data_IF_858935890864
#
_entry.id   IF_858935890864
#
_cell.length_a   1.000
_cell.length_b   1.000
_cell.length_c   1.000
_cell.angle_alpha   90.00
_cell.angle_beta   90.00
_cell.angle_gamma   90.00
#
_symmetry.space_group_name_H-M   'P 1'
#
loop_
_entity.id
_entity.type
_entity.pdbx_description
1 polymer ?
#
# COMPACT_ATOMS: atom_id res chain seq x y z
N UNK A 1 12.39 -14.04 -31.91
CA UNK A 1 12.00 -12.21 -31.96
C UNK A 1 11.02 -12.37 -30.89
N UNK A 2 11.69 -12.04 -29.78
CA UNK A 2 10.67 -11.70 -28.14
C UNK A 2 9.70 -11.09 -28.65
N UNK A 3 8.12 -11.42 -28.79
CA UNK A 3 7.30 -10.32 -29.46
C UNK A 3 6.70 -9.48 -27.87
N UNK A 4 7.85 -8.42 -27.80
CA UNK A 4 6.98 -7.22 -26.84
C UNK A 4 5.70 -7.12 -27.03
N UNK A 5 5.08 -7.49 -26.55
CA UNK A 5 3.19 -6.68 -26.68
C UNK A 5 3.27 -6.03 -25.30
N UNK A 6 3.66 -4.36 -25.58
CA UNK A 6 3.63 -3.20 -24.62
C UNK A 6 2.19 -2.61 -24.87
N UNK A 7 1.39 -3.34 -23.62
CA UNK A 7 -0.11 -2.65 -23.96
C UNK A 7 -0.65 -1.61 -22.54
N UNK A 8 -0.96 -1.09 -23.27
CA UNK A 8 -1.26 0.28 -21.42
C UNK A 8 -3.02 0.35 -22.25
N UNK A 9 -4.06 0.25 -21.07
CA UNK A 9 -5.23 0.60 -21.76
C UNK A 9 -5.98 1.66 -20.01
N UNK A 10 -6.76 2.56 -20.48
CA UNK A 10 -7.60 3.23 -19.74
C UNK A 10 -8.59 2.75 -19.88
N UNK A 11 -9.40 2.29 -18.39
CA UNK A 11 -10.55 1.92 -18.50
C UNK A 11 -11.31 2.15 -17.35
N UNK A 12 -12.83 1.83 -17.34
CA UNK A 12 -13.49 1.93 -15.68
C UNK A 12 -13.24 0.71 -15.32
N UNK A 13 -13.37 1.10 -13.64
CA UNK A 13 -13.29 -0.30 -12.81
C UNK A 13 -14.72 -0.79 -13.17
N UNK A 14 -14.51 -2.03 -12.90
CA UNK A 14 -15.87 -2.44 -12.55
C UNK A 14 -16.32 -3.01 -11.32
N UNK A 15 -17.47 -3.22 -11.02
CA UNK A 15 -18.35 -3.52 -9.76
C UNK A 15 -18.15 -4.85 -9.35
N UNK A 16 -18.66 -5.39 -8.58
CA UNK A 16 -18.95 -7.07 -8.01
C UNK A 16 -19.67 -7.58 -9.51
N UNK A 17 -20.55 -6.51 -9.51
CA UNK A 17 -21.39 -6.95 -10.39
C UNK A 17 -21.30 -6.92 -11.66
N UNK A 18 -20.64 -6.84 -12.61
CA UNK A 18 -19.46 -6.10 -13.92
C UNK A 18 -19.85 -4.93 -14.14
N UNK A 19 -20.37 -4.40 -13.58
CA UNK A 19 -21.17 -3.09 -14.12
C UNK A 19 -20.01 -1.37 -13.91
N UNK A 20 -19.84 -1.03 -15.01
CA UNK A 20 -18.78 0.25 -15.07
C UNK A 20 -18.93 1.54 -14.03
N UNK A 21 -17.26 1.32 -13.21
CA UNK A 21 -17.87 2.51 -11.80
C UNK A 21 -17.49 3.88 -12.72
N UNK A 22 -17.51 4.93 -11.82
CA UNK A 22 -16.53 6.63 -12.50
C UNK A 22 -15.27 6.42 -12.04
N UNK A 23 -14.70 5.25 -11.36
CA UNK A 23 -13.17 5.27 -10.99
C UNK A 23 -12.53 4.82 -12.28
N UNK A 24 -11.39 5.77 -12.75
CA UNK A 24 -10.82 5.06 -13.59
C UNK A 24 -9.02 4.64 -13.57
N UNK A 25 -8.93 3.49 -13.96
CA UNK A 25 -7.69 2.60 -14.26
C UNK A 25 -6.66 2.85 -14.96
N UNK A 26 -5.72 2.91 -14.74
CA UNK A 26 -4.25 2.46 -16.26
C UNK A 26 -4.29 1.03 -15.78
N UNK A 27 -4.35 0.08 -16.95
CA UNK A 27 -4.17 -1.17 -17.03
C UNK A 27 -2.82 -1.70 -17.98
N UNK A 28 -2.02 -2.10 -17.36
CA UNK A 28 -0.47 -2.85 -17.90
C UNK A 28 -0.32 -3.91 -18.08
N UNK A 29 -0.06 -4.22 -19.32
CA UNK A 29 0.57 -5.20 -19.38
C UNK A 29 1.76 -5.33 -20.46
N UNK A 30 3.10 -5.71 -20.13
CA UNK A 30 4.61 -5.87 -20.71
C UNK A 30 4.89 -6.88 -20.51
N UNK A 31 6.67 -7.48 -20.82
CA UNK A 31 7.10 -8.25 -21.19
C UNK A 31 7.04 -8.77 -19.50
N UNK A 32 7.53 -8.22 -18.42
CA UNK A 32 7.49 -8.48 -17.16
C UNK A 32 6.13 -9.09 -16.33
N UNK A 33 5.25 -8.00 -16.68
CA UNK A 33 4.01 -8.05 -15.48
C UNK A 33 2.67 -7.56 -16.43
N UNK A 34 1.43 -7.96 -15.57
CA UNK A 34 -0.15 -7.08 -15.54
C UNK A 34 -0.18 -6.45 -14.27
N UNK A 35 -0.71 -5.21 -14.39
CA UNK A 35 -0.84 -4.28 -13.30
C UNK A 35 -2.10 -3.73 -13.74
N UNK A 36 -2.81 -3.39 -12.56
CA UNK A 36 -4.00 -2.49 -12.03
C UNK A 36 -2.99 -1.50 -11.52
N UNK A 37 -4.00 -0.11 -11.97
CA UNK A 37 -3.81 1.10 -11.16
C UNK A 37 -4.54 2.18 -11.36
N UNK A 38 -5.29 2.09 -10.12
CA UNK A 38 -6.12 3.26 -9.51
C UNK A 38 -5.93 4.55 -9.88
N UNK A 39 -6.73 5.95 -10.46
CA UNK A 39 -6.24 7.29 -10.47
C UNK A 39 -6.52 7.68 -8.85
N UNK A 40 -7.71 7.53 -8.58
CA UNK A 40 -8.40 7.26 -7.01
C UNK A 40 -6.85 6.90 -6.19
N UNK A 41 -6.24 7.74 -5.67
CA UNK A 41 -5.59 7.59 -4.43
C UNK A 41 -4.22 6.82 -4.99
N UNK A 42 -3.83 6.79 -6.37
CA UNK A 42 -3.14 6.17 -7.16
C UNK A 42 -2.78 5.28 -6.92
N UNK A 43 -3.73 4.28 -6.42
CA UNK A 43 -3.11 3.28 -5.85
C UNK A 43 -3.67 1.95 -6.99
N UNK A 44 -1.97 1.10 -6.20
CA UNK A 44 -2.15 0.04 -6.95
C UNK A 44 -3.20 -0.96 -6.82
N UNK A 45 -3.61 -1.46 -7.89
CA UNK A 45 -4.66 -2.68 -7.16
C UNK A 45 -4.33 -3.73 -7.27
N UNK A 46 -3.67 -4.02 -8.27
CA UNK A 46 -3.58 -6.20 -8.77
C UNK A 46 -1.53 -5.94 -9.23
N UNK A 47 -0.86 -6.40 -9.17
CA UNK A 47 0.22 -6.68 -9.59
C UNK A 47 0.67 -8.05 -9.61
N UNK A 48 0.65 -8.47 -10.90
CA UNK A 48 1.45 -9.82 -11.21
C UNK A 48 3.09 -10.56 -12.42
N UNK A 49 3.69 -10.70 -11.64
CA UNK A 49 5.05 -11.44 -12.90
C UNK A 49 4.52 -12.55 -13.44
N UNK A 50 5.06 -12.20 -14.86
CA UNK A 50 4.87 -13.57 -15.32
C UNK A 50 6.04 -14.52 -14.61
N UNK A 51 7.22 -14.19 -14.44
CA UNK A 51 8.07 -15.50 -13.60
C UNK A 51 7.30 -16.15 -12.03
N UNK A 52 6.64 -15.79 -11.66
CA UNK A 52 5.54 -16.11 -11.07
C UNK A 52 4.19 -15.99 -11.16
N UNK A 53 3.72 -16.82 -12.13
CA UNK A 53 2.59 -16.53 -13.00
C UNK A 53 0.99 -17.00 -12.40
N UNK A 54 1.58 -17.54 -11.04
CA UNK A 54 0.83 -18.67 -10.33
C UNK A 54 -0.22 -18.57 -9.19
N UNK A 55 0.30 -17.07 -8.85
CA UNK A 55 -0.73 -16.03 -7.90
C UNK A 55 0.06 -14.77 -8.57
N UNK A 56 -1.50 -13.64 -7.61
CA UNK A 56 -1.57 -12.70 -7.50
C UNK A 56 -0.43 -12.11 -6.30
N UNK A 57 0.63 -10.95 -6.58
CA UNK A 57 1.02 -10.42 -5.57
C UNK A 57 0.26 -9.62 -4.78
N UNK A 58 -0.71 -8.81 -4.83
CA UNK A 58 -1.85 -8.13 -3.75
C UNK A 58 -3.26 -8.96 -3.77
N UNK A 59 -3.89 -8.85 -2.67
CA UNK A 59 -4.92 -9.30 -2.57
C UNK A 59 -6.09 -7.90 -2.97
N UNK A 60 -6.87 -8.19 -3.42
CA UNK A 60 -8.09 -7.25 -3.49
C UNK A 60 -9.53 -7.37 -3.44
N UNK A 61 -10.35 -7.05 -2.33
CA UNK A 61 -11.69 -7.95 -2.13
C UNK A 61 -12.37 -7.32 -3.46
N UNK A 62 -13.12 -9.16 -3.43
CA UNK A 62 -13.90 -9.02 -4.54
C UNK A 62 -15.04 -8.23 -4.24
N UNK A 63 -15.20 -8.01 -2.69
CA UNK A 63 -16.79 -7.16 -2.23
C UNK A 63 -16.78 -5.42 -2.41
N UNK A 64 -15.60 -4.76 -3.18
CA UNK A 64 -15.43 -3.63 -3.35
C UNK A 64 -16.85 -2.76 -3.79
N UNK A 65 -17.59 -1.64 -3.22
CA UNK A 65 -17.99 -1.37 -4.38
C UNK A 65 -17.84 -0.14 -5.81
N UNK A 66 -16.61 0.19 -4.49
CA UNK A 66 -15.48 0.94 -6.00
C UNK A 66 -16.19 2.06 -6.06
N UNK A 67 -17.11 3.09 -5.49
CA UNK A 67 -17.26 4.38 -5.25
C UNK A 67 -16.45 5.04 -4.89
N UNK A 68 -16.36 6.47 -5.57
CA UNK A 68 -15.76 7.54 -5.67
C UNK A 68 -15.30 8.68 -4.22
N UNK A 69 -14.35 8.54 -3.91
CA UNK A 69 -14.50 9.06 -2.70
C UNK A 69 -14.09 7.87 -1.51
N UNK A 70 -14.73 7.07 -1.33
CA UNK A 70 -14.32 6.04 -0.41
C UNK A 70 -13.47 5.10 -0.97
N UNK A 71 -12.56 4.55 -0.06
CA UNK A 71 -11.22 3.95 -0.03
C UNK A 71 -11.45 2.64 -0.37
N UNK A 72 -10.67 2.44 -1.17
CA UNK A 72 -10.74 0.99 -1.83
C UNK A 72 -9.79 -0.34 -0.89
N UNK A 73 -10.69 -0.91 -0.76
CA UNK A 73 -10.17 -2.44 0.10
C UNK A 73 -9.09 -3.68 -0.61
N UNK A 74 -7.87 -3.46 -0.20
CA UNK A 74 -6.66 -4.06 -0.83
C UNK A 74 -5.55 -3.51 -1.94
N UNK A 75 -5.04 -3.53 -2.34
CA UNK A 75 -4.04 -3.74 -3.19
C UNK A 75 -2.87 -2.63 -2.04
N UNK A 76 -2.29 -1.17 -2.53
CA UNK A 76 -1.64 -0.87 -2.33
C UNK A 76 -2.33 1.12 -2.02
N UNK A 77 -2.88 1.06 -1.10
CA UNK A 77 -3.56 2.24 -0.42
C UNK A 77 -2.80 3.40 0.12
N UNK A 78 -1.96 4.38 -0.50
CA UNK A 78 -1.31 5.37 0.79
C UNK A 78 -1.94 6.20 1.58
N UNK A 79 -1.76 5.65 2.78
CA UNK A 79 -2.04 6.46 4.15
C UNK A 79 -0.92 7.65 4.17
N UNK A 80 -1.73 9.02 3.83
CA UNK A 80 -1.22 10.40 3.96
C UNK A 80 -2.35 11.63 4.10
N UNK A 81 -1.98 12.54 4.77
CA UNK A 81 -0.80 12.45 5.61
C UNK A 81 -0.75 12.32 7.07
N UNK A 82 -1.87 11.59 7.85
CA UNK A 82 -1.68 10.84 8.36
C UNK A 82 -2.02 9.50 9.10
N UNK A 83 -1.46 8.24 10.13
CA UNK A 83 -1.98 6.90 10.24
C UNK A 83 -2.89 6.66 10.82
N UNK A 84 -3.59 5.96 10.71
CA UNK A 84 -4.92 5.78 11.86
C UNK A 84 -5.89 7.34 11.77
N UNK A 85 -6.99 7.10 13.18
CA UNK A 85 -7.55 7.92 13.10
C UNK A 85 -7.02 9.09 13.67
N UNK A 86 -7.44 10.60 13.00
CA UNK A 86 -7.08 11.82 12.94
C UNK A 86 -6.78 12.10 14.70
N UNK A 87 -5.40 12.46 15.32
CA UNK A 87 -5.70 12.85 16.59
C UNK A 87 -6.75 13.86 17.13
N UNK A 88 -7.11 15.37 16.58
CA UNK A 88 -7.48 15.88 17.02
C UNK A 88 -9.08 16.15 16.17
N UNK A 89 -9.49 15.45 15.39
CA UNK A 89 -10.79 15.63 14.16
C UNK A 89 -11.54 14.04 14.04
N UNK A 90 -11.68 13.53 14.97
CA UNK A 90 -12.83 12.32 14.37
C UNK A 90 -13.45 12.44 13.98
N UNK A 91 -13.96 13.55 13.11
CA UNK A 91 -15.02 13.48 11.91
C UNK A 91 -13.73 13.38 10.25
N UNK A 92 -12.32 13.53 10.85
CA UNK A 92 -11.42 13.27 9.38
C UNK A 92 -11.57 12.06 8.67
N UNK A 93 -10.99 11.65 7.38
CA UNK A 93 -11.10 10.37 7.08
C UNK A 93 -10.07 9.19 7.90
N UNK A 94 -10.05 8.61 8.72
CA UNK A 94 -8.94 7.24 9.45
C UNK A 94 -8.02 7.08 8.08
N UNK A 95 -6.90 7.25 7.92
CA UNK A 95 -5.78 7.20 7.46
C UNK A 95 -4.87 7.80 6.37
N UNK A 96 -5.89 9.30 6.45
CA UNK A 96 -5.61 10.45 5.68
C UNK A 96 -6.74 10.50 4.68
N UNK A 97 -6.64 11.25 3.43
CA UNK A 97 -7.06 11.78 2.53
C UNK A 97 -6.89 11.36 0.85
N UNK A 98 -5.14 11.10 1.09
CA UNK A 98 -4.85 10.73 -0.04
C UNK A 98 -5.41 9.48 -1.08
N UNK A 99 -5.81 8.65 -0.41
CA UNK A 99 -6.68 7.60 -0.70
C UNK A 99 -8.04 7.36 -1.38
N UNK A 100 -8.46 8.82 -1.35
CA UNK A 100 -9.20 8.81 -1.53
C UNK A 100 -10.07 9.77 -3.04
N UNK A 101 -9.00 10.67 -2.75
CA UNK A 101 -8.69 11.77 -4.30
C UNK A 101 -8.22 11.01 -4.97
N UNK A 102 -8.69 11.60 -6.38
CA UNK A 102 -8.00 11.73 -7.63
C UNK A 102 -6.81 12.06 -8.23
N UNK A 103 -5.71 11.11 -8.40
CA UNK A 103 -4.70 11.66 -8.37
C UNK A 103 -4.56 12.17 -10.31
N UNK A 104 -3.57 13.05 -10.82
CA UNK A 104 -3.01 13.09 -12.05
C UNK A 104 -1.58 12.19 -12.43
N UNK A 105 -2.11 11.71 -14.00
CA UNK A 105 -1.29 11.00 -14.63
C UNK A 105 0.01 12.03 -15.15
N UNK A 106 1.15 12.48 -14.51
CA UNK A 106 1.97 13.27 -15.28
C UNK A 106 2.45 12.81 -16.49
N UNK A 107 2.78 11.26 -15.90
CA UNK A 107 3.88 10.39 -17.42
C UNK A 107 3.67 9.17 -17.05
N UNK A 108 3.69 8.33 -18.26
CA UNK A 108 4.00 6.93 -18.36
C UNK A 108 4.91 6.85 -19.47
N UNK A 109 5.66 6.22 -19.17
CA UNK A 109 6.70 5.55 -20.09
C UNK A 109 7.07 4.13 -19.68
N UNK A 110 7.54 3.52 -20.84
CA UNK A 110 8.04 2.19 -21.10
C UNK A 110 9.73 2.06 -21.21
N UNK A 111 10.63 1.48 -20.41
CA UNK A 111 12.02 0.89 -20.83
C UNK A 111 11.93 -0.30 -21.10
N UNK A 112 12.91 -1.09 -21.27
CA UNK A 112 12.83 -2.24 -22.35
C UNK A 112 13.38 -3.39 -21.09
N UNK A 113 14.25 -2.83 -19.69
CA UNK A 113 14.97 -3.15 -19.10
C UNK A 113 14.04 -3.45 -17.41
N UNK A 114 13.52 -1.87 -17.59
CA UNK A 114 12.92 -1.91 -16.24
C UNK A 114 11.15 -1.92 -16.35
N UNK A 115 10.63 -1.80 -17.42
CA UNK A 115 9.00 -1.70 -17.47
C UNK A 115 8.38 -0.95 -17.66
N UNK A 116 7.12 -0.61 -17.76
CA UNK A 116 6.28 0.43 -16.85
C UNK A 116 6.79 1.65 -16.22
N UNK A 117 7.15 3.10 -16.81
CA UNK A 117 7.23 4.04 -15.21
C UNK A 117 6.13 5.27 -15.43
N UNK A 118 5.24 5.08 -14.66
CA UNK A 118 4.30 5.69 -13.98
C UNK A 118 4.15 6.94 -12.94
N UNK A 119 4.12 7.85 -13.25
CA UNK A 119 4.39 9.40 -12.12
C UNK A 119 2.70 9.50 -12.45
N UNK A 120 2.17 9.35 -10.85
CA UNK A 120 1.03 10.38 -10.80
C UNK A 120 1.22 11.52 -9.56
N UNK A 121 0.70 12.08 -9.56
CA UNK A 121 0.69 13.68 -8.96
C UNK A 121 -0.71 13.67 -7.95
N UNK A 122 -0.74 14.02 -7.17
CA UNK A 122 -0.99 14.97 -5.78
C UNK A 122 -0.76 16.29 -5.38
N UNK A 123 -1.17 17.07 -5.79
CA UNK A 123 -1.32 18.86 -4.99
C UNK A 123 -2.34 19.32 -4.17
N UNK A 124 -1.88 20.15 -3.44
CA UNK A 124 -2.59 20.94 -2.71
C UNK A 124 -4.11 21.66 -3.63
N UNK A 125 -5.31 21.34 -2.84
CA UNK A 125 -6.53 22.20 -3.87
C UNK A 125 -7.58 22.10 -2.19
N UNK A 126 -8.77 22.86 -2.57
CA UNK A 126 -9.69 22.50 -1.63
C UNK A 126 -10.40 21.65 -1.31
N UNK A 127 -9.97 20.62 -1.46
CA UNK A 127 -10.78 19.43 -0.86
C UNK A 127 -9.47 19.17 0.43
N UNK A 128 -8.58 19.18 0.02
CA UNK A 128 -7.04 18.93 0.47
C UNK A 128 -6.75 19.73 1.60
N UNK A 129 -7.21 20.87 1.31
CA UNK A 129 -6.74 22.18 2.76
C UNK A 129 -7.68 22.46 3.73
N UNK A 130 -9.30 21.75 3.33
CA UNK A 130 -10.43 21.28 4.57
C UNK A 130 -9.75 20.43 5.48
N UNK A 131 -8.73 19.43 5.29
CA UNK A 131 -8.25 18.64 6.21
C UNK A 131 -6.89 18.72 6.67
N UNK A 132 -6.12 19.53 5.42
CA UNK A 132 -4.49 19.91 5.90
C UNK A 132 -3.74 20.84 5.10
N UNK A 133 -4.29 22.08 5.86
CA UNK A 133 -4.22 23.12 5.12
C UNK A 133 -2.79 23.72 4.81
N UNK A 134 -1.66 23.09 4.07
CA UNK A 134 -0.55 23.18 3.77
C UNK A 134 -0.27 23.29 2.01
N UNK A 135 0.54 23.78 1.42
CA UNK A 135 1.00 23.69 -0.12
C UNK A 135 1.77 22.41 -0.25
N UNK A 136 1.57 22.04 -0.97
CA UNK A 136 2.53 20.40 -1.08
C UNK A 136 2.23 20.01 -2.66
N UNK A 137 3.23 18.95 -2.85
CA UNK A 137 2.88 18.32 -4.00
C UNK A 137 3.57 16.69 -4.00
N UNK A 138 3.05 15.64 -3.57
CA UNK A 138 3.26 14.79 -3.37
C UNK A 138 2.78 13.45 -5.12
N UNK A 139 4.13 13.07 -5.48
CA UNK A 139 4.17 12.22 -6.40
C UNK A 139 4.29 10.74 -6.10
N UNK A 140 3.26 9.69 -6.61
CA UNK A 140 3.52 8.04 -6.53
C UNK A 140 4.28 8.02 -7.77
N UNK A 141 5.69 7.86 -7.51
CA UNK A 141 6.67 7.50 -9.47
C UNK A 141 6.68 5.47 -9.08
N UNK A 142 5.63 4.65 -10.11
CA UNK A 142 5.76 3.41 -9.74
C UNK A 142 6.79 2.76 -11.02
N UNK A 143 7.04 2.00 -10.74
CA UNK A 143 8.29 0.94 -11.69
C UNK A 143 7.41 -0.13 -11.86
N UNK A 144 6.74 -0.73 -13.13
CA UNK A 144 6.48 -1.99 -13.21
C UNK A 144 6.76 -2.79 -14.20
N UNK A 145 7.32 -3.79 -13.23
CA UNK A 145 8.81 -4.78 -14.04
C UNK A 145 9.01 -6.28 -13.59
N UNK A 146 9.80 -6.56 -13.27
CA UNK A 146 9.80 -7.98 -12.71
C UNK A 146 10.15 -7.70 -11.00
N UNK A 147 10.04 -6.36 -10.58
CA UNK A 147 9.63 -5.95 -9.37
C UNK A 147 8.89 -4.71 -9.50
N UNK A 148 7.98 -4.57 -8.64
CA UNK A 148 7.18 -3.26 -8.33
C UNK A 148 8.07 -2.39 -7.22
N UNK A 149 7.83 -1.54 -7.91
CA UNK A 149 8.96 -0.37 -6.66
C UNK A 149 7.98 0.82 -7.06
N UNK A 150 7.82 1.17 -5.99
CA UNK A 150 6.99 2.34 -5.44
C UNK A 150 8.00 3.46 -4.55
N UNK A 151 7.94 4.72 -4.94
CA UNK A 151 8.68 5.81 -4.65
C UNK A 151 7.57 7.00 -4.62
N UNK A 152 7.65 7.40 -2.88
CA UNK A 152 6.57 8.55 -2.65
C UNK A 152 7.92 9.74 -2.61
N UNK A 153 7.50 10.64 -3.55
CA UNK A 153 7.96 11.94 -2.94
C UNK A 153 7.04 13.13 -2.40
N UNK A 154 7.93 13.62 -1.69
CA UNK A 154 6.83 14.22 -0.92
C UNK A 154 7.73 16.42 -1.03
N UNK A 155 7.28 16.75 -1.71
CA UNK A 155 7.66 18.30 -1.69
C UNK A 155 6.57 18.96 -0.49
N UNK A 156 7.23 19.71 0.03
CA UNK A 156 6.85 20.98 0.92
C UNK A 156 6.90 22.40 0.07
N UNK A 157 5.60 22.86 -0.30
CA UNK A 157 5.45 24.06 -1.10
C UNK A 157 5.25 25.38 -0.55
N UNK A 158 5.23 24.98 0.78
CA UNK A 158 4.21 26.22 1.81
C UNK A 158 5.83 26.98 2.22
N UNK A 159 5.51 28.04 2.93
CA UNK A 159 5.97 28.99 3.63
C UNK A 159 6.55 28.61 4.83
N UNK A 160 5.70 27.38 5.76
CA UNK A 160 6.02 26.97 6.62
C UNK A 160 6.79 25.51 6.93
N UNK A 161 7.10 24.78 8.04
CA UNK A 161 7.40 23.28 8.15
C UNK A 161 5.86 22.94 8.51
N UNK A 162 5.73 21.68 7.88
CA UNK A 162 4.63 20.44 8.50
C UNK A 162 5.12 19.32 8.60
N UNK A 163 4.17 18.70 9.25
CA UNK A 163 4.56 17.11 9.88
C UNK A 163 3.51 16.38 9.31
N UNK A 164 3.77 15.00 9.17
CA UNK A 164 2.85 14.21 8.02
C UNK A 164 3.42 12.61 8.80
N UNK A 165 2.75 11.75 8.65
CA UNK A 165 2.81 10.23 8.37
C UNK A 165 2.33 9.76 7.12
N UNK A 166 3.22 8.57 7.05
CA UNK A 166 2.64 7.80 5.85
C UNK A 166 2.62 5.90 5.86
N UNK A 167 1.90 5.43 5.19
CA UNK A 167 1.85 4.34 5.04
C UNK A 167 1.70 3.78 3.86
N UNK A 168 2.20 2.93 3.02
CA UNK A 168 1.84 2.06 1.92
C UNK A 168 1.16 0.52 2.55
N UNK A 169 -0.42 0.95 2.74
CA UNK A 169 -1.07 -0.03 3.53
C UNK A 169 -0.88 -1.31 2.55
N UNK A 170 -0.02 -2.37 2.34
CA UNK A 170 0.01 -2.99 1.15
C UNK A 170 -0.54 -4.42 1.96
N UNK A 171 -2.02 -4.50 0.88
CA UNK A 171 -2.36 -5.88 1.09
C UNK A 171 -1.74 -7.45 0.70
N UNK A 172 -1.23 -8.24 1.10
CA UNK A 172 -0.31 -9.30 0.25
C UNK A 172 -1.17 -10.55 0.50
N UNK A 173 -1.35 -11.20 -1.46
CA UNK A 173 -1.95 -12.19 -1.46
C UNK A 173 -1.38 -13.04 -1.09
N UNK A 174 -1.99 -14.48 0.02
CA UNK A 174 -1.94 -15.21 0.73
C UNK A 174 -2.56 -16.52 0.21
N UNK A 175 -2.04 -17.88 0.11
CA UNK A 175 -2.91 -19.00 0.23
C UNK A 175 -3.80 -19.24 1.67
N UNK A 176 -2.94 -19.60 2.32
CA UNK A 176 -3.51 -19.69 3.78
C UNK A 176 -2.58 -19.20 5.22
N UNK A 177 -3.43 -18.10 5.60
CA UNK A 177 -3.35 -17.21 6.69
C UNK A 177 -2.26 -17.92 7.60
N UNK A 178 -2.74 -19.20 8.11
CA UNK A 178 -2.45 -20.01 9.16
C UNK A 178 -0.75 -20.86 8.75
N UNK A 179 -0.25 -21.00 7.87
CA UNK A 179 0.50 -21.16 6.89
C UNK A 179 1.37 -20.70 6.14
N UNK A 180 1.40 -19.20 6.61
CA UNK A 180 2.63 -18.31 5.99
C UNK A 180 3.51 -17.91 7.56
N UNK A 181 4.99 -17.57 7.05
CA UNK A 181 5.44 -16.83 8.00
C UNK A 181 6.02 -15.92 7.47
N UNK A 182 6.52 -14.90 8.75
CA UNK A 182 7.01 -13.99 8.25
C UNK A 182 7.65 -13.05 8.73
N UNK A 183 9.55 -13.34 8.16
CA UNK A 183 10.40 -12.89 8.69
C UNK A 183 10.92 -11.17 8.52
N UNK A 184 12.08 -10.73 9.36
CA UNK A 184 12.32 -9.49 9.35
C UNK A 184 12.41 -9.15 10.50
N UNK A 185 11.27 -9.34 11.59
CA UNK A 185 10.68 -8.36 12.76
C UNK A 185 11.47 -8.80 14.06
N UNK A 186 12.35 -9.81 13.81
CA UNK A 186 12.89 -10.21 15.17
C UNK A 186 13.59 -9.63 15.84
N UNK A 187 13.58 -9.39 17.26
CA UNK A 187 14.06 -8.62 18.08
C UNK A 187 13.35 -7.03 18.15
N UNK A 188 12.45 -7.00 17.80
CA UNK A 188 12.09 -5.27 17.28
C UNK A 188 10.61 -5.23 18.02
N UNK A 189 10.83 -4.22 19.00
CA UNK A 189 9.92 -3.28 20.00
C UNK A 189 8.54 -3.23 18.79
N UNK A 190 7.18 -3.81 19.30
CA UNK A 190 5.90 -3.08 18.97
C UNK A 190 4.83 -3.31 19.85
N UNK A 191 4.14 -2.30 19.77
CA UNK A 191 2.53 -1.93 20.23
C UNK A 191 1.45 -2.51 19.51
N UNK A 192 0.71 -3.19 20.64
CA UNK A 192 -0.16 -4.50 20.26
C UNK A 192 -1.35 -3.11 19.70
N UNK A 193 -2.11 -2.99 19.14
CA UNK A 193 -3.45 -1.79 18.85
C UNK A 193 -4.68 -2.71 19.28
N UNK A 194 -4.91 -3.79 19.95
CA UNK A 194 -5.88 -4.47 20.41
C UNK A 194 -5.67 -4.64 22.20
N UNK A 195 -4.70 -3.76 22.61
CA UNK A 195 -4.35 -3.98 24.17
C UNK A 195 -3.50 -2.74 24.39
N UNK A 196 -4.30 -2.13 25.37
CA UNK A 196 -3.67 -0.61 25.89
C UNK A 196 -2.38 -1.16 27.07
N UNK A 197 -1.58 -2.51 26.23
CA UNK A 197 -0.24 -2.38 26.57
C UNK A 197 1.28 -2.07 25.86
N UNK A 198 1.96 -1.17 26.69
CA UNK A 198 3.04 -0.75 25.87
C UNK A 198 4.53 -1.52 25.46
N UNK A 199 4.84 -1.56 24.83
CA UNK A 199 5.78 -1.54 23.85
C UNK A 199 6.28 -2.92 24.51
N UNK A 200 5.47 -4.18 23.35
CA UNK A 200 6.32 -5.75 23.67
C UNK A 200 7.22 -5.90 22.61
N UNK A 201 8.15 -6.99 23.12
CA UNK A 201 9.44 -7.08 22.17
C UNK A 201 8.79 -8.80 21.20
N UNK A 202 9.30 -8.48 19.75
CA UNK A 202 9.03 -9.45 18.80
C UNK A 202 10.47 -10.93 19.22
N UNK A 203 9.82 -11.20 20.08
CA UNK A 203 11.27 -12.21 20.70
C UNK A 203 11.47 -13.63 20.21
N UNK A 204 10.62 -13.89 18.99
CA UNK A 204 10.59 -15.32 17.85
C UNK A 204 11.39 -14.55 16.74
N UNK A 205 12.44 -15.70 16.03
CA UNK A 205 12.56 -14.97 15.23
C UNK A 205 11.83 -15.06 13.82
N UNK A 206 11.16 -15.62 13.62
CA UNK A 206 10.05 -15.47 12.35
C UNK A 206 8.48 -15.33 13.47
N UNK A 207 7.62 -14.74 12.56
CA UNK A 207 6.31 -14.14 12.97
C UNK A 207 4.69 -14.89 12.36
N UNK A 208 4.03 -15.93 12.74
CA UNK A 208 3.07 -16.26 12.24
C UNK A 208 1.70 -15.51 12.86
N UNK A 209 0.57 -15.90 12.46
CA UNK A 209 -0.34 -15.07 12.55
C UNK A 209 -1.68 -16.41 13.00
N UNK A 210 -1.98 -16.27 14.23
CA UNK A 210 -2.82 -17.31 15.11
C UNK A 210 -4.43 -16.57 15.64
N UNK A 211 -4.24 -14.88 15.27
CA UNK A 211 -4.95 -14.42 16.17
C UNK A 211 -5.61 -13.03 15.59
N UNK A 212 -6.81 -12.28 15.76
CA UNK A 212 -6.63 -10.78 15.29
C UNK A 212 -5.43 -9.85 15.42
N UNK A 213 -4.69 -9.50 14.52
CA UNK A 213 -2.94 -9.18 14.82
C UNK A 213 -3.62 -8.15 14.47
N UNK A 214 -2.58 -6.66 15.31
CA UNK A 214 -2.95 -5.03 14.72
C UNK A 214 -1.82 -4.58 15.82
N UNK A 215 -0.69 -4.69 15.16
CA UNK A 215 0.62 -4.66 15.78
C UNK A 215 1.71 -3.47 15.11
N UNK A 216 2.19 -2.25 15.43
CA UNK A 216 2.79 -1.00 15.22
C UNK A 216 4.41 -1.66 15.67
N UNK A 217 5.07 -1.75 14.75
CA UNK A 217 6.77 -1.95 14.58
C UNK A 217 7.19 -0.26 14.78
N UNK A 218 7.41 0.41 15.26
CA UNK A 218 8.00 1.80 15.46
C UNK A 218 9.38 2.70 14.98
N UNK A 219 10.05 1.05 14.78
CA UNK A 219 11.61 1.57 14.73
C UNK A 219 12.01 -0.32 14.04
N UNK A 220 11.66 -0.52 12.49
CA UNK A 220 12.07 -1.61 12.37
C UNK A 220 12.78 -1.55 11.01
N UNK A 221 13.60 -2.94 10.08
CA UNK A 221 14.90 -2.43 9.59
C UNK A 221 14.14 -2.43 8.33
N UNK A 222 13.25 -2.49 7.89
CA UNK A 222 13.00 -2.12 5.96
C UNK A 222 12.84 -3.44 4.99
N UNK A 223 13.52 -4.25 5.81
CA UNK A 223 13.61 -5.83 5.06
C UNK A 223 12.71 -7.02 5.73
N UNK A 224 11.82 -7.44 4.95
CA UNK A 224 10.77 -7.87 5.30
C UNK A 224 10.54 -9.45 4.15
N UNK A 225 10.31 -10.64 4.62
CA UNK A 225 9.63 -11.33 3.88
C UNK A 225 8.61 -12.19 4.41
N UNK A 226 7.81 -12.55 3.46
CA UNK A 226 6.13 -13.53 3.75
C UNK A 226 6.52 -14.70 3.02
N UNK A 227 6.92 -16.42 3.79
CA UNK A 227 6.84 -17.51 3.00
C UNK A 227 5.57 -17.65 2.95
N UNK A 228 5.15 -18.15 2.02
CA UNK A 228 3.27 -18.43 1.32
C UNK A 228 3.53 -19.63 0.10
N UNK A 229 3.14 -20.96 1.56
CA UNK A 229 3.79 -22.30 0.58
C UNK A 229 4.92 -22.42 -0.45
N UNK A 230 4.81 -22.11 -1.69
CA UNK A 230 5.53 -22.54 -2.67
C UNK A 230 6.48 -20.97 -3.05
N UNK A 231 6.30 -20.17 -2.59
CA UNK A 231 6.56 -18.67 -2.89
C UNK A 231 7.25 -17.96 -1.70
N UNK A 232 8.25 -17.27 -1.81
CA UNK A 232 8.68 -16.18 -0.77
C UNK A 232 8.14 -14.68 -1.88
N UNK A 233 7.68 -13.62 -0.67
CA UNK A 233 7.24 -12.32 -0.89
C UNK A 233 8.19 -11.47 -0.28
N UNK A 234 9.17 -10.70 -1.04
CA UNK A 234 10.11 -10.23 -0.57
C UNK A 234 9.71 -8.63 -0.61
N UNK A 235 9.71 -7.92 0.87
CA UNK A 235 9.51 -6.19 0.82
C UNK A 235 10.36 -5.60 1.27
N UNK A 236 10.86 -4.82 0.33
CA UNK A 236 12.32 -4.03 0.85
C UNK A 236 11.98 -2.51 0.54
N UNK A 237 12.14 -1.93 2.07
CA UNK A 237 11.74 -0.65 2.42
C UNK A 237 12.73 0.54 3.76
N UNK A 238 14.02 0.60 2.93
CA UNK A 238 15.09 0.84 3.14
C UNK A 238 15.00 2.42 4.18
N UNK A 239 14.12 2.84 3.49
CA UNK A 239 14.23 4.23 4.24
C UNK A 239 12.97 4.36 4.82
N UNK A 240 12.10 3.45 5.14
CA UNK A 240 10.52 3.10 6.09
C UNK A 240 11.23 3.01 7.64
N UNK A 241 11.01 4.35 8.45
CA UNK A 241 11.20 3.30 9.77
C UNK A 241 10.63 2.32 10.65
N UNK A 242 9.59 2.36 10.14
CA UNK A 242 8.38 1.53 10.90
C UNK A 242 7.17 0.88 9.58
N UNK A 243 6.97 -0.21 10.35
CA UNK A 243 6.08 -1.14 10.05
C UNK A 243 4.86 -1.85 10.46
N UNK A 244 3.77 -1.61 10.14
CA UNK A 244 2.20 -2.62 10.72
C UNK A 244 2.37 -3.82 10.32
N UNK A 245 2.35 -4.77 10.96
CA UNK A 245 1.55 -5.79 10.89
C UNK A 245 0.12 -6.37 11.33
N UNK A 246 -0.76 -6.40 10.19
CA UNK A 246 -2.41 -6.37 10.69
C UNK A 246 -3.25 -7.64 9.57
N UNK A 247 -4.29 -8.10 10.50
CA UNK A 247 -4.55 -9.31 9.76
C UNK A 247 -5.91 -8.94 10.79
N UNK A 248 -7.18 -9.01 9.95
CA UNK A 248 -8.71 -8.58 11.06
C UNK A 248 -9.11 -9.63 11.35
N UNK A 249 -8.68 -11.40 10.86
CA UNK A 249 -9.39 -12.41 11.59
C UNK A 249 -10.92 -12.67 11.56
N UNK A 250 -11.42 -13.23 12.00
CA UNK A 250 -12.82 -13.92 12.45
C UNK A 250 -13.69 -12.18 11.90
N UNK A 251 -13.74 -12.13 13.84
CA UNK A 251 -14.63 -11.08 14.59
C UNK A 251 -14.64 -9.85 13.73
N UNK A 252 -13.58 -9.23 13.58
CA UNK A 252 -13.14 -7.95 12.69
C UNK A 252 -13.93 -8.12 11.10
N UNK A 253 -13.57 -9.01 10.34
CA UNK A 253 -13.70 -9.43 8.95
C UNK A 253 -15.32 -9.12 8.88
N UNK A 254 -16.08 -9.84 9.72
CA UNK A 254 -17.33 -9.69 9.66
C UNK A 254 -18.03 -8.69 9.78
N UNK A 255 -17.43 -7.49 10.49
CA UNK A 255 -17.81 -5.73 10.87
C UNK A 255 -17.02 -5.37 9.14
N UNK A 256 -16.10 -5.85 8.66
CA UNK A 256 -15.63 -5.05 7.60
C UNK A 256 -16.84 -5.01 6.45
N UNK A 257 -17.91 -4.37 6.29
CA UNK A 257 -18.96 -4.69 5.07
C UNK A 257 -18.64 -4.70 3.37
N UNK A 258 -17.28 -4.04 3.70
CA UNK A 258 -16.36 -4.63 2.07
C UNK A 258 -15.86 -5.80 1.95
N UNK A 259 -15.63 -6.52 3.08
CA UNK A 259 -15.00 -8.02 2.82
C UNK A 259 -15.67 -9.32 2.60
N UNK A 260 -15.84 -10.47 1.84
CA UNK A 260 -16.31 -11.37 2.48
C UNK A 260 -16.32 -12.06 3.70
N UNK A 261 -17.02 -13.13 4.12
CA UNK A 261 -16.63 -13.65 5.55
C UNK A 261 -15.04 -14.35 5.86
N UNK A 262 -14.77 -14.91 4.65
CA UNK A 262 -13.59 -15.72 4.80
C UNK A 262 -12.34 -15.20 4.53
N UNK A 263 -12.35 -13.85 4.17
CA UNK A 263 -11.12 -12.93 3.40
C UNK A 263 -10.08 -12.87 4.26
N UNK A 264 -10.29 -12.95 5.55
CA UNK A 264 -9.22 -13.12 6.46
C UNK A 264 -8.10 -14.32 6.35
N UNK A 265 -8.02 -15.02 5.82
CA UNK A 265 -8.00 -16.08 5.63
C UNK A 265 -6.84 -15.85 4.42
N UNK A 266 -6.88 -15.00 3.52
CA UNK A 266 -6.33 -15.00 2.16
C UNK A 266 -5.34 -13.71 1.88
N UNK A 267 -5.30 -12.79 3.13
CA UNK A 267 -4.52 -11.99 3.07
C UNK A 267 -3.61 -11.42 4.22
N UNK A 268 -2.44 -10.88 4.34
CA UNK A 268 -1.71 -10.04 4.99
C UNK A 268 -1.59 -8.84 4.72
N UNK A 269 -1.65 -7.98 5.76
CA UNK A 269 -1.25 -6.75 5.33
C UNK A 269 0.19 -7.05 6.06
N UNK A 270 1.38 -5.97 5.60
CA UNK A 270 2.51 -5.50 6.18
C UNK A 270 2.63 -4.45 5.39
N UNK A 271 2.79 -3.07 6.63
CA UNK A 271 2.93 -1.74 5.73
C UNK A 271 3.71 -0.72 6.44
N UNK A 272 4.37 -0.63 5.12
CA UNK A 272 5.46 -0.04 5.48
C UNK A 272 5.27 1.82 5.37
N UNK A 273 6.29 2.34 6.24
CA UNK A 273 5.82 3.68 6.19
C UNK A 273 6.58 4.32 7.50
N UNK A 274 6.15 5.78 7.69
CA UNK A 274 6.60 6.30 8.70
C UNK A 274 5.59 6.62 10.05
N UNK A 275 5.25 5.81 10.54
CA UNK A 275 3.83 5.53 11.66
C UNK A 275 4.29 6.01 13.07
N UNK A 276 5.47 5.39 13.68
CA UNK A 276 5.60 5.94 14.74
C UNK A 276 6.06 7.11 15.58
N UNK A 277 7.12 7.92 14.52
CA UNK A 277 7.28 9.19 14.59
C UNK A 277 7.17 9.94 12.89
N UNK A 278 6.30 11.00 13.47
CA UNK A 278 5.95 12.34 12.74
C UNK A 278 7.19 12.78 11.56
N UNK A 279 7.44 12.64 10.53
CA UNK A 279 8.32 13.53 9.45
C UNK A 279 8.19 14.94 9.44
N UNK A 280 9.19 15.70 10.02
CA UNK A 280 9.22 17.02 9.99
C UNK A 280 9.45 17.51 8.13
N UNK A 281 9.00 18.13 7.72
CA UNK A 281 9.74 18.74 6.42
C UNK A 281 9.17 20.47 6.47
N UNK A 282 10.73 20.86 6.05
CA UNK A 282 10.83 22.58 6.59
C UNK A 282 10.30 22.99 4.53
N UNK A 283 9.74 24.20 5.08
CA UNK A 283 9.50 24.97 3.80
C UNK A 283 10.43 24.51 2.18
N UNK A 284 10.01 24.28 1.30
CA UNK A 284 10.98 24.45 -0.38
C UNK A 284 11.70 22.90 0.28
N UNK A 285 12.06 22.03 1.17
CA UNK A 285 12.29 20.50 1.12
C UNK A 285 11.69 19.65 0.35
N UNK A 286 12.16 18.49 0.12
CA UNK A 286 11.37 17.54 -0.54
C UNK A 286 12.21 16.48 -0.05
N UNK A 287 11.01 15.10 0.04
CA UNK A 287 11.72 13.90 1.04
C UNK A 287 11.65 12.95 -0.11
N UNK A 288 11.91 11.32 0.13
CA UNK A 288 11.39 10.45 -0.45
C UNK A 288 11.70 9.24 0.06
N UNK A 289 10.80 8.25 -0.13
CA UNK A 289 10.76 6.99 0.49
C UNK A 289 10.39 6.33 -1.22
N UNK A 290 11.29 4.62 -0.40
CA UNK A 290 10.72 3.36 -1.19
C UNK A 290 10.42 2.51 -0.66
N UNK A 291 9.99 1.59 -1.80
CA UNK A 291 9.49 0.42 -1.87
C UNK A 291 9.67 -0.65 -2.68
N UNK A 292 10.39 -1.54 -2.84
CA UNK A 292 10.18 -2.52 -3.41
C UNK A 292 10.04 -3.69 -3.15
N UNK A 293 8.83 -4.65 -3.87
CA UNK A 293 8.06 -5.38 -4.13
C UNK A 293 8.50 -6.81 -4.91
N UNK A 294 9.06 -7.81 -4.31
CA UNK A 294 9.18 -9.33 -5.49
C UNK A 294 8.53 -10.06 -5.20
N UNK A 295 8.75 -11.45 -5.95
CA UNK A 295 8.63 -12.91 -5.53
C UNK A 295 9.30 -13.81 -6.45
N UNK A 296 9.99 -14.99 -5.80
CA UNK A 296 10.35 -15.53 -5.69
C UNK A 296 9.96 -17.07 -5.15
N UNK A 297 10.32 -18.25 -6.12
CA UNK A 297 10.32 -19.67 -5.91
C UNK A 297 10.78 -20.53 -4.45
N UNK A 298 10.24 -20.57 -3.92
CA UNK A 298 10.60 -21.32 -2.21
C UNK A 298 11.58 -22.55 -2.69
#
# INVERSE_FOLDING_TARGET
MINHNTNVQFKKLLNAKGEETDLEIIEIQNAFCHAQICLQGGQILQYQTYKNADSALLWLSEQNSFVPGKAIRGGIPLCFPWFGQHAEYADYPAHGFARNLNWKLVSLTFDEALGHQIILELTANEQTRRYWDYAFRLQMCLTCGEELTLVMQLSNLDQQAFAFNFAWHSYFAIADIHAIVIDGLSQTPFIDQLRDDPALLQEHASTTIQQETDRIYPKAGGHYQISDQNRVISIDSPNCSSVVLWNPWIEKTQRLGDVAEDAWQKFVCLECGQIGETVQLTAGQTIQFQQTLSTSKR
#
